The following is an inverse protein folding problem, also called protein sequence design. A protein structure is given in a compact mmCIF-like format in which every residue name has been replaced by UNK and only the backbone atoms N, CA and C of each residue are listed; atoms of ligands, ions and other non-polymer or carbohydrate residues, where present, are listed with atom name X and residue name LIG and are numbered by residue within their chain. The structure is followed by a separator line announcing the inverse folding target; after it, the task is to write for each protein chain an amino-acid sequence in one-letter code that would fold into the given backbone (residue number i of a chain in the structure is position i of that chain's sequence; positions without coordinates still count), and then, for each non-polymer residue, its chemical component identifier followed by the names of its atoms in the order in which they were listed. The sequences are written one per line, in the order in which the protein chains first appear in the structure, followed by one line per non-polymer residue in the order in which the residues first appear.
data_IF_064370257768
#
_entry.id   IF_064370257768
#
_cell.length_a   1.000
_cell.length_b   1.000
_cell.length_c   1.000
_cell.angle_alpha   90.00
_cell.angle_beta   90.00
_cell.angle_gamma   90.00
#
_symmetry.space_group_name_H-M   'P 1'
#
loop_
_entity.id
_entity.type
_entity.pdbx_description
1 polymer ?
#
# COMPACT_ATOMS: atom_id res chain seq x y z
N UNK A 1 12.09 24.63 12.49
CA UNK A 1 10.70 24.04 12.95
C UNK A 1 11.14 24.33 14.42
N UNK A 2 10.10 24.76 14.05
CA UNK A 2 9.46 24.22 16.03
C UNK A 2 10.05 23.92 17.23
N UNK A 3 10.75 24.82 18.00
CA UNK A 3 10.81 24.50 19.08
C UNK A 3 10.10 24.27 20.18
N UNK A 4 9.68 23.19 21.20
CA UNK A 4 8.60 22.76 21.62
C UNK A 4 8.63 24.45 23.08
N UNK A 5 7.76 24.88 23.16
CA UNK A 5 7.89 25.46 24.32
C UNK A 5 6.92 24.46 25.64
N UNK A 6 7.91 23.38 25.63
CA UNK A 6 8.43 22.59 27.12
C UNK A 6 8.96 22.76 27.67
N UNK A 7 10.22 23.28 26.86
CA UNK A 7 11.36 23.57 27.77
C UNK A 7 11.58 24.70 28.36
N UNK A 8 10.38 25.86 29.25
CA UNK A 8 10.56 26.59 29.91
C UNK A 8 10.22 26.32 31.21
N UNK A 9 11.60 26.37 32.23
CA UNK A 9 11.82 26.10 33.01
C UNK A 9 11.35 27.11 34.71
N UNK A 10 10.07 26.78 35.47
CA UNK A 10 10.18 27.77 36.75
C UNK A 10 11.17 27.91 37.21
N UNK A 11 11.36 29.49 37.45
CA UNK A 11 12.59 28.99 38.68
C UNK A 11 12.72 29.19 40.17
N UNK A 12 11.43 28.53 40.58
CA UNK A 12 11.43 28.93 41.73
C UNK A 12 11.66 26.87 42.23
N UNK A 13 11.66 26.21 41.39
CA UNK A 13 11.52 24.42 41.98
C UNK A 13 13.52 24.03 41.21
N UNK A 14 14.01 23.38 42.61
CA UNK A 14 14.72 22.05 42.27
C UNK A 14 14.25 21.43 41.11
N UNK A 15 14.90 20.93 40.05
CA UNK A 15 14.16 20.07 39.25
C UNK A 15 15.78 18.92 39.10
N UNK A 16 15.26 18.02 40.08
CA UNK A 16 16.41 16.67 39.74
C UNK A 16 15.88 16.07 38.38
N UNK A 17 17.03 15.74 37.95
CA UNK A 17 16.99 15.21 36.61
C UNK A 17 18.03 14.09 37.20
N UNK A 18 17.78 12.83 37.02
CA UNK A 18 18.64 11.88 37.00
C UNK A 18 18.94 12.25 36.17
N UNK A 19 20.20 12.88 35.22
CA UNK A 19 20.86 11.84 33.98
C UNK A 19 21.70 11.27 34.06
N UNK A 20 21.40 10.08 33.81
CA UNK A 20 22.25 8.29 33.89
C UNK A 20 23.26 9.16 33.15
N UNK A 21 24.51 9.43 34.09
CA UNK A 21 25.90 9.20 32.89
C UNK A 21 26.98 8.05 33.39
N UNK A 22 26.07 7.20 32.36
CA UNK A 22 27.13 5.88 32.05
C UNK A 22 28.19 6.00 31.43
N UNK A 23 29.17 6.64 32.33
CA UNK A 23 30.62 7.14 32.18
C UNK A 23 31.22 6.59 31.08
N UNK A 24 31.04 7.29 29.96
CA UNK A 24 32.02 7.08 28.73
C UNK A 24 31.39 5.95 27.99
N UNK A 25 30.84 4.68 28.38
CA UNK A 25 30.34 3.95 27.61
C UNK A 25 29.50 4.18 26.56
N UNK A 26 29.41 4.12 25.11
CA UNK A 26 29.36 4.33 24.22
C UNK A 26 28.18 2.89 24.17
N UNK A 27 26.61 3.34 23.77
CA UNK A 27 25.88 1.98 24.00
C UNK A 27 26.32 1.77 22.37
N UNK A 28 26.56 0.15 22.59
CA UNK A 28 26.99 -0.40 21.44
C UNK A 28 25.93 -0.28 20.30
N UNK A 29 25.78 0.36 19.65
CA UNK A 29 24.69 0.63 18.84
C UNK A 29 24.94 -0.48 17.44
N UNK A 30 24.14 -1.76 18.09
CA UNK A 30 24.41 -2.77 16.90
C UNK A 30 23.55 -2.42 15.58
N UNK A 31 24.52 -2.42 14.29
CA UNK A 31 23.86 -2.18 13.02
C UNK A 31 22.32 -3.08 12.96
N UNK A 32 21.67 -2.27 12.19
CA UNK A 32 20.50 -3.06 12.20
C UNK A 32 20.62 -4.26 11.29
N UNK A 33 20.02 -5.13 11.40
CA UNK A 33 19.44 -5.91 10.45
C UNK A 33 18.50 -5.90 9.42
N UNK A 34 19.23 -5.44 8.05
CA UNK A 34 18.47 -4.99 7.01
C UNK A 34 18.64 -6.38 6.12
N UNK A 35 17.42 -6.68 5.41
CA UNK A 35 17.31 -7.79 4.64
C UNK A 35 16.91 -7.19 3.54
N UNK A 36 17.55 -7.74 2.02
CA UNK A 36 17.02 -7.74 0.72
C UNK A 36 16.72 -8.23 0.31
N UNK A 37 15.43 -8.00 -0.03
CA UNK A 37 14.32 -9.14 -1.22
C UNK A 37 14.67 -8.88 -2.76
N UNK A 38 14.71 -10.02 -3.70
CA UNK A 38 14.88 -9.42 -5.10
C UNK A 38 14.45 -10.06 -5.69
N UNK A 39 13.64 -9.85 -6.58
CA UNK A 39 12.67 -10.31 -7.44
C UNK A 39 12.06 -9.39 -8.65
N UNK A 40 11.08 -10.18 -9.44
CA UNK A 40 10.57 -9.48 -10.66
C UNK A 40 9.43 -8.85 -9.63
N UNK A 41 9.20 -7.68 -9.63
CA UNK A 41 8.05 -6.86 -8.54
C UNK A 41 7.22 -6.11 -9.65
N UNK A 42 7.54 -6.28 -11.07
CA UNK A 42 6.84 -4.57 -11.67
C UNK A 42 6.49 -5.71 -13.30
N UNK A 43 6.76 -6.77 -13.49
CA UNK A 43 5.81 -7.84 -13.99
C UNK A 43 6.63 -7.64 -15.77
N UNK A 44 7.95 -6.83 -15.55
CA UNK A 44 8.84 -6.72 -16.63
C UNK A 44 9.08 -5.79 -16.77
N UNK A 45 8.39 -4.45 -16.16
CA UNK A 45 8.71 -3.53 -16.57
C UNK A 45 10.15 -2.11 -15.83
N UNK A 46 11.02 -3.25 -15.18
CA UNK A 46 11.92 -2.85 -15.08
C UNK A 46 13.06 -2.45 -15.90
N UNK A 47 13.79 -1.09 -16.15
CA UNK A 47 14.37 -0.82 -17.34
C UNK A 47 15.95 -0.61 -16.87
N UNK A 48 16.61 -0.52 -17.33
CA UNK A 48 18.24 -0.13 -16.97
C UNK A 48 18.92 -1.11 -16.69
N UNK A 49 20.33 -1.30 -16.46
CA UNK A 49 21.20 -2.42 -15.93
C UNK A 49 20.86 -2.45 -14.74
N UNK A 50 21.29 -4.14 -14.06
CA UNK A 50 21.08 -4.57 -12.83
C UNK A 50 21.74 -3.34 -11.88
N UNK A 51 23.20 -2.25 -12.28
CA UNK A 51 23.64 -1.74 -11.89
C UNK A 51 23.49 -0.75 -11.53
N UNK A 52 22.56 0.52 -12.36
CA UNK A 52 21.54 1.11 -12.30
C UNK A 52 20.65 1.47 -11.72
N UNK A 53 20.48 0.22 -10.72
CA UNK A 53 18.80 0.52 -10.56
C UNK A 53 19.02 0.66 -8.96
N UNK A 54 17.91 1.68 -8.32
CA UNK A 54 18.39 2.39 -7.20
C UNK A 54 17.39 0.92 -5.94
N UNK A 55 17.73 1.14 -4.90
CA UNK A 55 17.61 -0.11 -4.05
C UNK A 55 16.20 1.01 -3.21
N UNK A 56 15.08 0.40 -2.87
CA UNK A 56 13.69 1.17 -2.23
C UNK A 56 13.55 0.76 -1.02
N UNK A 57 13.64 1.20 -0.02
CA UNK A 57 13.22 0.93 1.31
C UNK A 57 12.07 1.04 1.28
N UNK A 58 11.39 -0.01 2.19
CA UNK A 58 9.72 -0.17 2.50
C UNK A 58 9.71 -0.75 3.85
N UNK A 59 8.96 0.00 3.96
CA UNK A 59 8.09 0.04 5.89
C UNK A 59 6.54 -0.16 5.92
N UNK A 60 6.08 -0.55 6.95
CA UNK A 60 4.58 -0.29 6.70
C UNK A 60 4.11 1.18 6.14
N UNK A 61 4.44 2.09 6.47
CA UNK A 61 3.59 3.27 6.23
C UNK A 61 4.24 3.77 5.10
N UNK A 62 5.03 2.83 3.98
CA UNK A 62 5.19 3.53 2.69
C UNK A 62 4.84 2.47 1.12
N UNK A 63 4.61 1.46 2.23
CA UNK A 63 4.55 0.21 0.91
C UNK A 63 3.40 0.56 -0.48
N UNK A 64 2.26 0.90 0.24
CA UNK A 64 1.45 1.59 -0.94
C UNK A 64 2.12 2.62 -1.75
N UNK A 65 2.67 3.45 -1.35
CA UNK A 65 3.44 4.53 -2.00
C UNK A 65 4.55 3.53 -2.84
N UNK A 66 5.42 2.68 -2.72
CA UNK A 66 6.17 1.83 -3.24
C UNK A 66 5.85 1.21 -4.46
N UNK A 67 4.65 0.35 -4.20
CA UNK A 67 3.63 -0.35 -5.11
C UNK A 67 2.93 0.24 -6.51
N UNK A 68 2.79 1.82 -5.78
CA UNK A 68 1.69 2.60 -6.95
C UNK A 68 2.86 2.83 -7.80
N UNK A 69 4.22 3.04 -7.20
CA UNK A 69 5.49 3.75 -8.06
C UNK A 69 6.07 2.77 -8.98
N UNK A 70 5.87 1.41 -8.33
CA UNK A 70 6.30 0.26 -9.35
C UNK A 70 5.07 0.01 -10.36
N UNK A 71 3.35 0.70 -10.27
CA UNK A 71 2.32 0.13 -10.88
C UNK A 71 2.21 -1.48 -11.87
N UNK A 72 3.04 -2.41 -11.28
CA UNK A 72 2.51 -3.85 -11.82
C UNK A 72 1.20 -3.76 -12.43
N UNK A 73 1.42 -4.19 -13.54
CA UNK A 73 0.24 -4.53 -15.04
C UNK A 73 -0.09 -5.79 -15.03
N UNK A 74 -1.08 -6.22 -15.41
CA UNK A 74 -1.34 -7.82 -15.53
C UNK A 74 -2.25 -7.70 -16.65
N UNK A 75 -2.01 -8.06 -18.00
CA UNK A 75 -2.51 -8.17 -19.01
C UNK A 75 -2.99 -10.08 -19.49
N UNK A 76 -3.56 -10.22 -19.11
CA UNK A 76 -4.29 -11.90 -19.62
C UNK A 76 -5.50 -12.26 -20.11
N UNK A 77 -5.62 -12.77 -21.21
CA UNK A 77 -6.50 -13.64 -21.81
C UNK A 77 -7.31 -14.75 -21.05
N UNK A 78 -8.73 -14.26 -20.20
CA UNK A 78 -9.40 -15.45 -19.41
C UNK A 78 -10.62 -15.42 -20.03
N UNK A 79 -10.93 -17.00 -20.01
CA UNK A 79 -12.55 -17.27 -20.36
C UNK A 79 -13.55 -16.59 -20.04
N UNK A 80 -14.22 -16.03 -20.46
CA UNK A 80 -15.43 -15.51 -20.56
C UNK A 80 -16.69 -16.18 -20.02
N UNK A 81 -16.98 -16.19 -18.58
CA UNK A 81 -17.77 -17.26 -17.95
C UNK A 81 -19.40 -16.48 -18.07
N UNK A 82 -19.14 -14.76 -18.50
CA UNK A 82 -21.15 -14.36 -18.62
C UNK A 82 -21.66 -14.89 -19.95
N UNK A 83 -20.78 -14.79 -21.09
CA UNK A 83 -21.88 -15.11 -21.93
C UNK A 83 -21.75 -16.93 -22.28
N UNK A 84 -21.18 -17.53 -21.91
CA UNK A 84 -21.02 -19.17 -21.72
C UNK A 84 -21.02 -19.48 -23.14
N UNK A 85 -20.43 -19.09 -23.70
CA UNK A 85 -20.18 -19.03 -25.61
C UNK A 85 -18.80 -19.36 -25.36
N UNK A 86 -18.14 -19.90 -24.78
CA UNK A 86 -16.63 -20.38 -24.95
C UNK A 86 -15.50 -18.90 -25.42
N UNK A 87 -16.22 -17.82 -25.30
CA UNK A 87 -15.38 -16.76 -26.01
C UNK A 87 -14.30 -16.15 -24.80
N UNK A 88 -13.56 -16.01 -24.78
CA UNK A 88 -12.39 -15.34 -23.85
C UNK A 88 -12.66 -14.14 -24.24
N UNK A 89 -11.89 -13.22 -22.84
CA UNK A 89 -12.03 -11.88 -23.12
C UNK A 89 -10.77 -11.31 -22.24
N UNK A 90 -9.94 -10.10 -22.82
CA UNK A 90 -8.61 -9.59 -22.49
C UNK A 90 -9.02 -8.78 -21.33
N UNK A 91 -8.04 -8.94 -20.46
CA UNK A 91 -8.42 -8.42 -18.87
C UNK A 91 -7.10 -7.50 -18.50
N UNK A 92 -6.93 -6.16 -18.84
CA UNK A 92 -6.26 -5.39 -18.29
C UNK A 92 -6.27 -4.66 -16.76
N UNK A 93 -5.37 -4.99 -15.91
CA UNK A 93 -4.87 -5.22 -14.14
C UNK A 93 -4.21 -3.94 -13.99
N UNK A 94 -4.46 -3.04 -13.32
CA UNK A 94 -3.45 -2.31 -12.56
C UNK A 94 -3.26 -2.44 -11.43
N UNK A 95 -2.19 -2.16 -10.23
CA UNK A 95 -2.37 -2.22 -8.40
C UNK A 95 -1.64 -1.61 -8.32
N UNK A 96 -2.48 -0.46 -7.38
CA UNK A 96 -1.57 0.77 -6.75
C UNK A 96 -0.78 0.72 -5.69
N UNK A 97 -2.31 -0.38 -4.90
CA UNK A 97 -2.14 -0.31 -3.59
C UNK A 97 -2.89 -1.79 -3.21
N UNK A 98 -2.60 -2.58 -1.91
CA UNK A 98 -3.04 -3.84 -1.64
C UNK A 98 -4.54 -4.23 -1.56
N UNK A 99 -5.07 -3.36 -1.98
CA UNK A 99 -6.90 -3.25 -1.61
C UNK A 99 -7.08 -3.64 -3.09
N UNK A 100 -6.18 -3.10 -4.19
CA UNK A 100 -6.58 -3.57 -5.60
C UNK A 100 -6.55 -4.99 -6.19
N UNK A 101 -5.86 -6.11 -5.38
CA UNK A 101 -6.04 -7.46 -4.90
C UNK A 101 -7.18 -7.75 -4.66
N UNK A 102 -8.17 -7.07 -4.37
CA UNK A 102 -9.28 -7.74 -3.40
C UNK A 102 -10.21 -7.59 -4.46
N UNK A 103 -11.27 -9.16 -5.07
CA UNK A 103 -12.00 -9.28 -5.87
C UNK A 103 -13.01 -8.02 -6.29
N UNK A 104 -13.15 -6.95 -5.26
CA UNK A 104 -14.00 -6.38 -5.51
C UNK A 104 -13.76 -4.69 -6.53
N UNK A 105 -12.22 -4.49 -5.59
CA UNK A 105 -11.31 -3.46 -6.86
C UNK A 105 -10.88 -4.14 -8.23
N UNK A 106 -10.62 -5.46 -8.37
CA UNK A 106 -10.10 -5.98 -9.19
C UNK A 106 -11.19 -6.11 -10.37
N UNK A 107 -12.80 -6.20 -10.04
CA UNK A 107 -14.23 -6.37 -10.81
C UNK A 107 -14.45 -4.88 -11.21
N UNK A 108 -14.08 -4.03 -10.47
CA UNK A 108 -14.40 -2.50 -10.63
C UNK A 108 -13.28 -2.03 -12.05
N UNK A 109 -11.90 -2.76 -12.24
CA UNK A 109 -11.40 -2.06 -13.49
C UNK A 109 -11.82 -3.27 -14.64
N UNK A 110 -12.98 -4.01 -14.64
CA UNK A 110 -13.41 -4.76 -15.84
C UNK A 110 -14.97 -3.80 -15.81
N UNK A 111 -14.66 -3.44 -17.08
CA UNK A 111 -15.96 -2.80 -17.65
C UNK A 111 -17.02 -3.41 -17.38
N UNK A 112 -17.30 -4.51 -17.91
CA UNK A 112 -18.45 -5.65 -18.03
C UNK A 112 -19.27 -5.89 -16.35
N UNK A 113 -18.10 -6.40 -15.15
CA UNK A 113 -18.35 -6.38 -14.10
C UNK A 113 -18.49 -5.15 -13.07
N UNK A 114 -18.02 -4.03 -13.82
CA UNK A 114 -18.29 -2.78 -13.27
C UNK A 114 -19.71 -2.29 -13.60
N UNK A 115 -20.45 -2.69 -14.73
CA UNK A 115 -21.79 -2.25 -14.24
C UNK A 115 -22.48 -3.60 -13.72
N UNK A 116 -22.15 -4.39 -13.43
CA UNK A 116 -22.68 -5.71 -12.70
C UNK A 116 -22.79 -4.86 -11.20
N UNK A 117 -21.39 -4.55 -10.62
CA UNK A 117 -21.66 -3.85 -9.20
C UNK A 117 -22.34 -2.89 -9.14
N UNK A 118 -22.56 -2.29 -9.82
CA UNK A 118 -23.56 -1.01 -9.67
C UNK A 118 -24.45 -1.39 -9.84
N UNK A 119 -25.09 -2.38 -10.70
CA UNK A 119 -26.17 -2.95 -10.74
C UNK A 119 -26.73 -3.92 -9.33
N UNK A 120 -25.75 -4.38 -8.81
CA UNK A 120 -26.27 -4.78 -7.41
C UNK A 120 -26.36 -3.97 -6.61
N UNK A 121 -25.75 -2.74 -6.27
CA UNK A 121 -25.56 -1.50 -5.49
C UNK A 121 -26.95 -0.95 -5.42
N UNK A 122 -27.25 -0.86 -6.64
CA UNK A 122 -28.62 -0.56 -7.26
C UNK A 122 -29.63 -1.04 -6.12
N UNK A 123 -29.74 -2.58 -6.82
CA UNK A 123 -30.70 -3.29 -6.36
C UNK A 123 -30.31 -3.45 -4.52
N UNK A 124 -29.88 -3.28 -4.05
CA UNK A 124 -29.10 -2.84 -2.84
C UNK A 124 -29.85 -1.85 -1.54
N UNK A 125 -29.46 -0.67 -2.61
CA UNK A 125 -30.14 0.44 -1.83
C UNK A 125 -31.74 0.97 -2.05
N UNK A 126 -32.47 0.20 -3.04
CA UNK A 126 -33.91 0.07 -3.19
C UNK A 126 -34.18 -1.27 -2.39
N UNK A 127 -33.88 -2.13 -1.95
CA UNK A 127 -34.36 -3.26 -0.56
C UNK A 127 -33.99 -3.02 0.76
N UNK A 128 -32.97 -1.89 0.82
CA UNK A 128 -32.54 -1.08 1.89
C UNK A 128 -34.11 0.11 2.76
N UNK A 129 -34.34 1.12 1.00
CA UNK A 129 -35.47 1.68 1.63
C UNK A 129 -36.80 1.19 1.89
N UNK A 130 -37.08 -0.19 1.07
CA UNK A 130 -37.87 -0.63 1.38
C UNK A 130 -38.50 -1.31 2.94
N UNK A 131 -37.14 -0.88 3.75
CA UNK A 131 -37.10 -1.79 5.08
C UNK A 131 -37.36 -0.24 6.50
N UNK A 132 -37.22 1.07 5.84
CA UNK A 132 -37.64 2.32 6.29
C UNK A 132 -38.62 2.68 6.44
N UNK A 133 -39.19 2.00 5.30
CA UNK A 133 -40.76 2.21 5.17
C UNK A 133 -41.68 1.89 6.02
#
# INVERSE_FOLDING_TARGET
MSESFQNEIPRARVNIKLDLLTGGVQKKVELPLKLLSVGDFSNGKAEGTLSERDKIDINKNNFNSVLANLNPEVNLTVKNTLANDGSEENVKLFFQNMKDFEPEAVARQIPQLRAMLAMRNLLRDLNQIFWII
#
